data_IF_325408127999
#
_entry.id   IF_325408127999
#
_cell.length_a   1.000
_cell.length_b   1.000
_cell.length_c   1.000
_cell.angle_alpha   90.00
_cell.angle_beta   90.00
_cell.angle_gamma   90.00
#
_symmetry.space_group_name_H-M   'P 1'
#
loop_
_entity.id
_entity.type
_entity.pdbx_description
1 polymer ?
#
# COMPACT_ATOMS: atom_id res chain seq x y z
N UNK A 1 24.53 42.18 28.10
CA UNK A 1 23.67 41.33 26.49
C UNK A 1 23.71 42.01 25.45
N UNK A 2 25.19 41.58 24.80
CA UNK A 2 25.11 42.44 23.53
C UNK A 2 24.08 41.98 22.41
N UNK A 3 23.30 42.97 21.94
CA UNK A 3 22.60 42.12 20.70
C UNK A 3 23.01 42.56 19.69
N UNK A 4 23.49 41.14 18.84
CA UNK A 4 23.97 41.56 17.43
C UNK A 4 23.20 41.90 16.46
N UNK A 5 23.06 42.56 16.13
CA UNK A 5 22.37 43.79 15.00
C UNK A 5 22.23 42.65 13.45
N UNK A 6 20.36 42.62 13.08
CA UNK A 6 20.36 41.91 11.81
C UNK A 6 21.67 42.04 10.77
N UNK A 7 21.77 43.33 10.76
CA UNK A 7 23.06 43.50 9.97
C UNK A 7 24.69 42.99 10.18
N UNK A 8 24.77 42.72 11.12
CA UNK A 8 26.10 42.04 11.68
C UNK A 8 25.99 40.62 10.77
N UNK A 9 24.83 40.28 11.18
CA UNK A 9 24.22 38.67 11.14
C UNK A 9 24.61 38.34 9.67
N UNK A 10 24.14 38.98 9.01
CA UNK A 10 23.78 39.33 7.24
C UNK A 10 25.55 39.35 6.68
N UNK A 11 26.72 40.10 7.59
CA UNK A 11 27.79 40.53 7.29
C UNK A 11 28.69 38.71 7.39
N UNK A 12 28.26 38.63 8.25
CA UNK A 12 29.33 37.18 8.84
C UNK A 12 28.48 35.95 8.24
N UNK A 13 27.57 35.61 7.67
CA UNK A 13 26.88 34.89 6.64
C UNK A 13 27.43 35.00 5.37
N UNK A 14 27.88 36.24 4.64
CA UNK A 14 28.25 36.53 3.44
C UNK A 14 29.91 36.33 3.37
N UNK A 15 30.61 36.50 4.74
CA UNK A 15 31.96 36.17 4.87
C UNK A 15 32.17 35.27 5.11
N UNK A 16 31.48 34.33 6.11
CA UNK A 16 31.55 32.46 6.24
C UNK A 16 31.03 31.85 4.48
N UNK A 17 30.24 32.57 3.78
CA UNK A 17 29.55 31.80 2.62
C UNK A 17 31.10 32.05 1.26
N UNK A 18 31.54 33.23 1.31
CA UNK A 18 32.77 33.52 0.49
C UNK A 18 34.05 32.62 1.09
N UNK A 19 34.31 32.23 2.22
CA UNK A 19 35.39 31.80 2.47
C UNK A 19 35.26 30.09 2.13
N UNK A 20 33.93 29.38 2.33
CA UNK A 20 33.40 28.49 1.82
C UNK A 20 33.61 28.10 0.45
N UNK A 21 33.11 28.99 -0.47
CA UNK A 21 33.48 28.79 -2.04
C UNK A 21 34.35 28.99 -2.46
N UNK A 22 35.49 30.06 -1.49
CA UNK A 22 36.61 30.26 -2.16
C UNK A 22 37.44 29.30 -1.91
N UNK A 23 37.66 27.87 -0.50
CA UNK A 23 37.96 26.79 -0.52
C UNK A 23 37.60 25.76 -1.50
N UNK A 24 36.44 25.71 -1.72
CA UNK A 24 35.86 24.99 -3.10
C UNK A 24 36.14 25.26 -4.94
N UNK A 25 36.16 26.56 -4.69
CA UNK A 25 37.04 27.02 -5.89
C UNK A 25 38.20 26.59 -6.30
N UNK A 26 39.25 26.78 -5.03
CA UNK A 26 40.93 26.33 -5.42
C UNK A 26 40.59 24.64 -4.72
N UNK A 27 40.02 24.03 -4.79
CA UNK A 27 40.44 22.47 -4.98
C UNK A 27 39.64 22.08 -5.73
N UNK A 28 38.60 22.83 -7.04
CA UNK A 28 37.84 22.50 -8.27
C UNK A 28 39.12 22.72 -8.96
N UNK A 29 39.70 23.61 -9.24
CA UNK A 29 41.26 24.37 -9.98
C UNK A 29 42.43 23.03 -9.79
N UNK A 30 42.37 22.21 -9.11
CA UNK A 30 43.44 21.29 -9.14
C UNK A 30 42.62 19.88 -9.81
N UNK A 31 42.33 20.00 -10.41
CA UNK A 31 41.41 19.08 -10.84
C UNK A 31 41.32 19.19 -12.60
N UNK A 32 42.31 18.93 -13.29
CA UNK A 32 42.66 19.13 -14.99
C UNK A 32 41.18 18.85 -15.55
N UNK A 33 40.11 18.67 -15.24
CA UNK A 33 39.31 19.27 -16.19
C UNK A 33 38.68 20.57 -17.02
N UNK A 34 39.00 19.64 -18.16
CA UNK A 34 38.93 21.09 -19.37
C UNK A 34 37.12 21.97 -19.07
N UNK A 35 37.37 23.09 -19.60
CA UNK A 35 36.16 23.97 -19.15
C UNK A 35 34.58 23.49 -19.09
N UNK A 36 34.59 22.95 -20.41
CA UNK A 36 33.38 22.53 -21.09
C UNK A 36 32.96 21.26 -20.08
N UNK A 37 33.41 20.70 -19.10
CA UNK A 37 33.47 19.03 -18.56
C UNK A 37 32.86 19.67 -16.91
N UNK A 38 33.17 20.89 -16.36
CA UNK A 38 32.58 21.75 -15.41
C UNK A 38 31.28 22.52 -15.82
N UNK A 39 31.07 22.81 -17.03
CA UNK A 39 30.08 23.25 -17.41
C UNK A 39 28.54 22.27 -17.49
N UNK A 40 28.87 21.29 -18.25
CA UNK A 40 28.59 20.12 -18.30
C UNK A 40 27.55 19.23 -16.55
N UNK A 41 29.07 19.28 -15.76
CA UNK A 41 28.45 18.54 -14.50
C UNK A 41 27.78 19.55 -13.99
N UNK A 42 27.71 21.04 -13.62
CA UNK A 42 26.57 22.04 -13.81
C UNK A 42 25.68 21.70 -14.28
N UNK A 43 25.62 21.82 -15.68
CA UNK A 43 24.40 21.70 -16.28
C UNK A 43 23.49 20.40 -15.42
N UNK A 44 24.38 19.29 -15.47
CA UNK A 44 23.66 17.95 -14.50
C UNK A 44 23.00 18.11 -13.33
N UNK A 45 23.91 18.73 -12.92
CA UNK A 45 23.65 19.41 -11.29
C UNK A 45 22.54 19.94 -11.27
N UNK A 46 21.93 21.19 -11.83
CA UNK A 46 21.05 21.76 -12.18
C UNK A 46 20.20 21.29 -12.55
N UNK A 47 19.85 20.22 -13.55
CA UNK A 47 18.85 19.47 -14.45
C UNK A 47 18.56 18.81 -13.26
N UNK A 48 18.86 18.10 -12.13
CA UNK A 48 18.70 17.23 -11.15
C UNK A 48 18.23 18.00 -9.81
N UNK A 49 18.83 19.00 -9.76
CA UNK A 49 18.16 20.12 -8.57
C UNK A 49 16.53 20.51 -9.44
N UNK A 50 16.35 20.67 -10.48
CA UNK A 50 15.19 21.11 -10.86
C UNK A 50 14.22 20.01 -11.17
N UNK A 51 14.53 18.84 -11.18
CA UNK A 51 13.24 17.51 -11.43
C UNK A 51 13.16 17.30 -10.17
N UNK A 52 14.63 17.33 -9.05
CA UNK A 52 13.94 16.98 -7.21
C UNK A 52 13.36 17.53 -6.82
N UNK A 53 13.39 19.32 -7.34
CA UNK A 53 12.52 20.19 -7.02
C UNK A 53 11.17 20.07 -7.58
N UNK A 54 10.98 19.87 -8.80
CA UNK A 54 9.90 20.09 -9.45
C UNK A 54 8.58 18.27 -8.94
N UNK A 55 9.75 17.53 -8.71
CA UNK A 55 9.19 15.76 -7.56
C UNK A 55 8.61 16.10 -6.24
N UNK A 56 9.48 17.39 -5.99
CA UNK A 56 8.70 18.00 -4.34
C UNK A 56 7.74 18.26 -4.06
N UNK A 57 7.75 19.46 -5.14
CA UNK A 57 5.88 20.63 -5.49
C UNK A 57 5.40 19.12 -6.28
N UNK A 58 5.37 18.43 -6.89
CA UNK A 58 4.45 17.99 -7.27
C UNK A 58 3.72 16.69 -6.49
N UNK A 59 4.59 15.89 -5.77
CA UNK A 59 4.65 15.23 -3.98
C UNK A 59 4.02 16.36 -2.95
N UNK A 60 4.09 17.16 -2.72
CA UNK A 60 3.47 18.32 -1.71
C UNK A 60 2.08 18.97 -2.26
N UNK A 61 2.18 19.44 -3.58
CA UNK A 61 1.04 19.93 -3.91
C UNK A 61 -0.09 18.82 -4.40
N UNK A 62 -0.05 17.36 -4.24
CA UNK A 62 -0.69 16.43 -4.44
C UNK A 62 -1.08 15.64 -3.48
N UNK A 63 -1.11 16.50 -2.33
CA UNK A 63 -1.64 15.87 -0.62
C UNK A 63 -2.52 17.04 -0.40
N UNK A 64 -2.98 17.46 -1.07
CA UNK A 64 -4.52 19.11 -0.79
C UNK A 64 -5.77 18.64 -1.32
N UNK A 65 -6.13 17.36 -2.30
CA UNK A 65 -6.97 17.57 -2.66
C UNK A 65 -8.24 16.04 -2.49
N UNK A 66 -8.55 15.55 -1.22
CA UNK A 66 -9.69 14.78 -1.77
C UNK A 66 -10.72 14.68 -0.42
N UNK A 67 -11.29 16.00 -0.09
CA UNK A 67 -12.90 15.67 0.91
C UNK A 67 -13.62 16.53 0.33
N UNK A 68 -14.16 16.84 -0.77
CA UNK A 68 -15.48 17.87 -0.78
C UNK A 68 -15.89 17.41 -2.10
N UNK A 69 -17.14 16.41 -2.44
CA UNK A 69 -18.04 16.09 -2.87
C UNK A 69 -19.54 15.10 -2.70
N UNK A 70 -20.29 14.96 -2.04
CA UNK A 70 -21.27 14.32 -1.59
C UNK A 70 -22.12 14.20 -3.05
N UNK A 71 -22.38 13.08 -3.43
CA UNK A 71 -23.31 12.73 -4.58
C UNK A 71 -24.49 13.10 -4.32
N UNK A 72 -25.16 13.84 -4.76
CA UNK A 72 -26.52 13.78 -4.68
C UNK A 72 -27.53 12.27 -5.13
N UNK A 73 -28.18 11.53 -4.01
CA UNK A 73 -28.82 10.89 -4.51
C UNK A 73 -30.42 11.23 -5.43
N UNK A 74 -30.79 9.74 -6.09
CA UNK A 74 -32.22 10.04 -6.54
C UNK A 74 -32.55 8.83 -7.29
N UNK A 75 -33.02 7.91 -6.20
CA UNK A 75 -33.25 6.33 -6.62
C UNK A 75 -34.22 6.69 -5.92
N UNK A 76 -35.73 6.67 -7.15
CA UNK A 76 -37.12 6.48 -6.73
C UNK A 76 -37.69 5.32 -6.34
N UNK A 77 -38.96 4.51 -5.67
CA UNK A 77 -39.98 3.71 -6.64
C UNK A 77 -39.74 2.71 -4.87
N UNK A 78 -40.79 2.39 -4.03
CA UNK A 78 -42.40 2.71 -3.82
C UNK A 78 -42.21 1.70 -3.19
N UNK A 79 -44.25 2.17 -2.35
CA UNK A 79 -44.98 1.41 -1.53
C UNK A 79 -44.64 0.59 -0.11
N UNK A 80 -45.62 0.71 0.62
CA UNK A 80 -47.01 1.51 0.96
C UNK A 80 -47.72 1.61 2.18
N UNK A 81 -48.71 2.31 2.07
CA UNK A 81 -49.65 2.64 3.13
C UNK A 81 -49.53 2.35 4.78
N UNK A 82 -50.19 3.80 5.21
CA UNK A 82 -51.18 3.44 6.21
C UNK A 82 -52.08 4.95 6.56
N UNK A 83 -53.36 5.01 6.44
CA UNK A 83 -54.12 6.05 6.64
C UNK A 83 -54.41 5.74 7.80
N UNK A 84 -55.30 6.81 8.76
CA UNK A 84 -56.25 7.01 9.42
C UNK A 84 -55.38 6.11 10.83
N UNK A 85 -55.78 6.68 12.48
CA UNK A 85 -57.04 7.38 12.71
C UNK A 85 -56.73 7.78 14.19
N UNK A 86 -57.26 9.21 14.57
CA UNK A 86 -57.21 9.19 16.25
C UNK A 86 -58.16 8.83 17.54
N UNK A 87 -57.86 8.85 18.80
CA UNK A 87 -58.39 8.82 20.09
C UNK A 87 -57.63 8.48 21.12
N UNK A 88 -57.28 9.04 22.01
CA UNK A 88 -57.24 8.82 23.52
C UNK A 88 -57.17 7.20 24.13
N UNK A 89 -56.97 7.16 25.74
CA UNK A 89 -56.33 7.91 26.76
C UNK A 89 -55.59 6.72 27.91
N UNK A 90 -55.63 7.81 28.54
CA UNK A 90 -55.09 6.78 30.36
C UNK A 90 -54.08 6.05 30.12
N UNK A 91 -53.31 5.38 31.11
CA UNK A 91 -52.81 6.29 32.60
C UNK A 91 -52.16 4.96 32.99
N UNK A 92 -51.16 5.53 33.79
CA UNK A 92 -50.51 4.24 35.38
C UNK A 92 -49.96 3.15 35.38
N UNK A 93 -48.73 3.07 35.71
CA UNK A 93 -48.21 2.36 37.07
C UNK A 93 -47.55 0.59 36.54
N UNK A 94 -46.14 0.57 36.44
CA UNK A 94 -45.85 -0.44 37.47
C UNK A 94 -44.62 -0.16 38.28
N UNK A 95 -43.89 -0.59 38.37
CA UNK A 95 -42.70 -0.66 39.96
C UNK A 95 -42.14 -1.81 39.77
N UNK A 96 -40.49 -2.11 39.63
CA UNK A 96 -39.81 -2.91 40.04
C UNK A 96 -39.08 -4.04 38.82
N UNK A 97 -38.10 -4.44 38.67
CA UNK A 97 -37.37 -4.33 39.85
C UNK A 97 -35.42 -4.89 38.98
N UNK A 98 -34.87 -4.66 39.74
CA UNK A 98 -33.07 -4.91 39.94
C UNK A 98 -32.99 -5.84 38.84
N UNK A 99 -31.88 -5.80 37.52
CA UNK A 99 -31.22 -6.56 36.58
C UNK A 99 -29.93 -6.32 35.76
N UNK A 100 -28.89 -5.98 36.62
CA UNK A 100 -27.59 -6.17 36.21
C UNK A 100 -27.75 -6.90 34.70
N UNK A 101 -27.43 -7.42 33.89
CA UNK A 101 -26.59 -7.69 32.91
C UNK A 101 -26.25 -7.04 31.88
N UNK A 102 -25.11 -6.44 32.10
CA UNK A 102 -23.66 -5.65 30.57
C UNK A 102 -23.99 -6.37 29.98
N UNK A 103 -24.39 -6.70 29.07
CA UNK A 103 -24.55 -7.21 27.44
C UNK A 103 -24.16 -5.82 26.27
N UNK A 104 -23.45 -6.05 25.92
CA UNK A 104 -23.25 -5.58 24.74
C UNK A 104 -23.39 -4.39 24.32
N UNK A 105 -22.25 -3.78 23.86
CA UNK A 105 -21.80 -3.20 22.97
C UNK A 105 -20.55 -3.42 22.52
N UNK A 106 -19.89 -4.30 22.04
CA UNK A 106 -18.26 -4.19 21.62
C UNK A 106 -18.70 -3.09 20.39
N UNK A 107 -18.82 -2.01 20.14
CA UNK A 107 -17.88 -1.12 18.90
C UNK A 107 -16.57 -2.04 18.66
N UNK A 108 -17.41 -2.89 17.58
CA UNK A 108 -16.36 -2.97 16.27
C UNK A 108 -16.09 -1.84 15.86
N UNK A 109 -15.31 -0.29 15.63
CA UNK A 109 -14.50 0.30 15.19
C UNK A 109 -14.57 -0.47 13.68
N UNK A 110 -14.94 -0.21 12.89
CA UNK A 110 -15.17 -0.69 11.60
C UNK A 110 -13.88 0.21 11.29
N UNK A 111 -12.65 -0.05 11.76
CA UNK A 111 -11.41 0.35 10.46
C UNK A 111 -11.41 0.66 9.62
N UNK A 112 -12.15 1.54 8.68
CA UNK A 112 -11.87 1.88 7.37
C UNK A 112 -10.66 0.92 6.60
N UNK A 113 -10.96 -0.16 6.36
CA UNK A 113 -9.91 -0.98 6.09
C UNK A 113 -9.84 0.04 4.42
N UNK A 114 -8.17 0.83 4.28
CA UNK A 114 -7.79 1.03 3.25
C UNK A 114 -8.15 -0.04 1.84
N UNK A 115 -8.83 0.17 1.16
CA UNK A 115 -9.13 -1.30 -0.41
C UNK A 115 -8.02 -0.30 -0.97
N UNK A 116 -6.98 -1.69 -0.06
CA UNK A 116 -5.76 -1.90 -1.48
C UNK A 116 -6.17 -2.60 -2.73
N UNK A 117 -7.24 -2.90 -3.03
CA UNK A 117 -7.80 -4.31 -3.64
C UNK A 117 -8.02 -5.51 -3.82
N UNK A 118 -8.43 -6.26 -4.37
CA UNK A 118 -8.92 -7.52 -4.23
C UNK A 118 -7.35 -8.75 -4.98
N UNK A 119 -7.68 -10.11 -4.42
CA UNK A 119 -6.65 -10.77 -5.52
C UNK A 119 -7.42 -12.29 -5.55
N UNK A 120 -7.84 -12.75 -6.92
CA UNK A 120 -8.21 -14.15 -7.06
C UNK A 120 -7.15 -15.20 -7.07
N UNK A 121 -7.35 -15.82 -6.49
CA UNK A 121 -6.35 -17.18 -6.69
C UNK A 121 -6.97 -18.40 -6.16
N UNK A 122 -6.54 -19.58 -6.83
CA UNK A 122 -6.54 -20.82 -6.50
C UNK A 122 -6.27 -21.74 -5.92
N UNK A 123 -6.33 -22.75 -5.15
CA UNK A 123 -5.69 -23.77 -4.29
C UNK A 123 -5.87 -24.95 -4.27
N UNK A 124 -5.32 -25.79 -4.87
CA UNK A 124 -5.17 -27.20 -5.25
C UNK A 124 -4.55 -28.24 -4.51
N UNK A 125 -4.40 -29.18 -3.81
CA UNK A 125 -3.73 -30.45 -3.23
C UNK A 125 -3.90 -31.65 -3.55
N UNK A 126 -2.68 -32.04 -4.54
CA UNK A 126 -2.79 -33.43 -4.91
C UNK A 126 -1.76 -34.59 -3.59
N UNK A 127 -2.88 -34.85 -3.15
CA UNK A 127 -2.33 -35.83 -2.51
C UNK A 127 -1.50 -36.83 -2.87
N UNK A 128 -1.56 -37.64 -4.15
CA UNK A 128 -0.98 -38.87 -4.77
C UNK A 128 0.43 -38.60 -4.97
N UNK A 129 0.45 -37.09 -5.70
CA UNK A 129 2.13 -36.29 -6.01
C UNK A 129 2.51 -35.86 -4.90
N UNK A 130 1.93 -35.30 -3.92
CA UNK A 130 2.57 -34.75 -2.53
C UNK A 130 2.66 -33.35 -3.26
N UNK A 131 1.72 -32.95 -3.84
CA UNK A 131 2.21 -31.43 -4.68
C UNK A 131 1.11 -29.68 -4.51
N UNK A 132 1.35 -29.19 -3.94
CA UNK A 132 0.66 -28.02 -3.85
C UNK A 132 0.41 -27.25 -5.32
N UNK A 133 -0.37 -26.96 -5.23
CA UNK A 133 -0.70 -26.07 -6.63
C UNK A 133 -1.58 -24.84 -6.30
N UNK A 134 -0.99 -23.88 -6.81
CA UNK A 134 -1.27 -22.25 -6.11
C UNK A 134 -1.27 -21.59 -7.47
N UNK A 135 -2.80 -21.32 -8.02
CA UNK A 135 -2.85 -20.39 -9.14
C UNK A 135 -3.26 -19.13 -9.40
N UNK A 136 -2.62 -18.73 -9.58
CA UNK A 136 -3.11 -16.52 -9.59
C UNK A 136 -3.62 -16.40 -10.60
N UNK A 137 -5.19 -15.78 -10.55
CA UNK A 137 -6.05 -15.91 -11.76
C UNK A 137 -6.09 -14.01 -11.91
N UNK A 138 -6.38 -13.35 -11.38
CA UNK A 138 -6.62 -12.09 -11.63
C UNK A 138 -6.46 -11.57 -10.04
N UNK A 139 -6.42 -9.65 -10.08
CA UNK A 139 -6.25 -9.03 -9.23
C UNK A 139 -7.41 -7.76 -10.03
N UNK A 140 -8.22 -7.27 -9.03
CA UNK A 140 -9.21 -6.05 -8.68
C UNK A 140 -9.46 -5.18 -8.06
N UNK A 141 -9.57 -3.57 -8.48
CA UNK A 141 -9.45 -2.91 -7.53
C UNK A 141 -8.74 -2.40 -6.73
N UNK A 142 -6.91 -2.71 -7.47
CA UNK A 142 -5.89 -2.48 -6.95
C UNK A 142 -5.61 -0.83 -6.81
N UNK A 143 -5.03 -0.50 -5.53
CA UNK A 143 -5.19 0.94 -5.74
C UNK A 143 -3.66 1.64 -6.49
N UNK A 144 -3.71 2.65 -7.50
CA UNK A 144 -2.65 3.07 -8.19
C UNK A 144 -1.83 3.44 -7.31
N UNK A 145 -0.47 2.87 -7.13
CA UNK A 145 1.01 3.62 -6.72
C UNK A 145 1.77 4.29 -7.39
N UNK A 146 2.00 4.17 -8.54
CA UNK A 146 2.46 5.21 -9.70
C UNK A 146 1.53 6.82 -9.60
N UNK A 147 2.71 8.16 -9.68
CA UNK A 147 2.02 9.22 -10.12
C UNK A 147 1.08 9.50 -11.44
N UNK A 148 1.24 8.65 -12.64
CA UNK A 148 0.26 8.50 -13.41
C UNK A 148 -1.31 7.81 -13.27
N UNK A 149 -1.29 7.42 -11.97
CA UNK A 149 -2.78 6.76 -11.36
C UNK A 149 -2.65 5.46 -12.27
N UNK A 150 -1.71 5.08 -12.84
CA UNK A 150 -1.88 3.38 -12.89
C UNK A 150 -1.02 2.66 -11.81
N UNK A 151 -0.75 1.44 -12.38
CA UNK A 151 0.50 0.55 -12.09
C UNK A 151 1.07 -0.62 -12.68
N UNK A 152 1.60 -1.15 -12.39
CA UNK A 152 2.36 -2.27 -13.19
C UNK A 152 2.23 -3.59 -12.21
N UNK A 153 1.12 -3.96 -11.70
CA UNK A 153 1.30 -5.11 -10.48
C UNK A 153 1.96 -6.30 -11.28
N UNK A 154 2.52 -6.89 -10.13
CA UNK A 154 2.80 -8.54 -9.82
C UNK A 154 2.50 -9.29 -8.76
N UNK A 155 2.52 -10.22 -8.46
CA UNK A 155 2.58 -11.01 -7.57
C UNK A 155 3.01 -11.72 -7.35
N UNK A 156 4.09 -11.71 -5.90
CA UNK A 156 5.07 -12.74 -5.60
C UNK A 156 4.45 -13.89 -4.47
N UNK A 157 4.32 -14.96 -4.78
CA UNK A 157 4.23 -16.25 -4.10
C UNK A 157 5.37 -16.84 -3.53
N UNK A 158 5.00 -17.51 -2.36
CA UNK A 158 6.14 -18.13 -1.46
C UNK A 158 5.43 -18.56 0.15
N UNK A 159 6.30 -19.22 0.70
CA UNK A 159 5.30 -20.36 2.03
C UNK A 159 6.29 -20.02 2.72
N UNK A 160 5.87 -19.31 4.01
CA UNK A 160 6.56 -19.25 5.65
C UNK A 160 6.92 -21.04 5.79
N UNK A 161 7.50 -21.34 6.97
CA UNK A 161 9.39 -20.31 6.74
C UNK A 161 9.92 -20.60 5.94
N UNK A 162 9.65 -21.52 4.52
CA UNK A 162 10.85 -21.78 3.79
C UNK A 162 10.68 -20.71 2.43
N UNK A 163 11.21 -19.40 2.75
CA UNK A 163 11.49 -18.41 2.10
C UNK A 163 12.32 -19.07 0.66
N UNK A 164 12.76 -20.01 0.62
CA UNK A 164 13.89 -20.35 -0.91
C UNK A 164 12.99 -20.71 -2.13
N UNK A 165 11.74 -21.09 -2.22
CA UNK A 165 11.15 -20.97 -3.43
C UNK A 165 9.90 -19.94 -2.77
N UNK A 166 10.59 -18.98 -4.04
CA UNK A 166 9.21 -17.86 -4.49
C UNK A 166 9.37 -17.63 -5.64
N UNK A 167 8.14 -17.56 -6.24
CA UNK A 167 7.38 -17.79 -7.79
C UNK A 167 7.28 -16.11 -7.69
N UNK A 168 7.36 -15.40 -8.93
CA UNK A 168 6.81 -13.97 -9.31
C UNK A 168 6.10 -14.43 -10.70
N UNK A 169 4.62 -13.77 -10.83
CA UNK A 169 3.75 -13.39 -12.65
C UNK A 169 4.42 -12.54 -12.77
N UNK A 170 4.26 -12.60 -13.77
CA UNK A 170 4.33 -11.64 -14.89
C UNK A 170 3.84 -10.46 -14.43
N UNK A 171 4.73 -9.27 -14.72
CA UNK A 171 4.41 -7.89 -14.77
C UNK A 171 3.26 -7.83 -15.67
N UNK A 172 2.36 -6.95 -15.42
CA UNK A 172 0.91 -6.12 -15.97
C UNK A 172 1.12 -4.61 -16.33
N UNK A 173 1.15 -4.43 -17.47
CA UNK A 173 1.85 -2.46 -17.03
C UNK A 173 0.27 -2.12 -17.58
N UNK A 174 0.27 -0.49 -16.32
CA UNK A 174 -0.56 -0.02 -16.43
C UNK A 174 -1.78 -0.42 -16.52
N UNK A 175 -2.15 -1.29 -15.19
CA UNK A 175 -3.99 -1.70 -14.81
C UNK A 175 -3.28 -2.42 -13.65
N UNK A 176 -4.88 -1.43 -13.20
CA UNK A 176 -5.45 -1.80 -11.88
C UNK A 176 -6.06 -2.94 -11.52
N UNK A 177 -6.12 -4.11 -12.66
CA UNK A 177 -7.12 -5.54 -13.10
C UNK A 177 -6.37 -6.14 -14.01
N UNK A 178 -5.30 -6.48 -13.13
CA UNK A 178 -4.33 -7.65 -13.52
C UNK A 178 -5.09 -8.97 -14.43
N UNK A 179 -5.10 -9.31 -14.76
CA UNK A 179 -5.18 -10.85 -15.61
C UNK A 179 -3.69 -11.58 -15.13
N UNK A 180 -3.55 -12.66 -14.59
CA UNK A 180 -2.43 -13.36 -14.51
C UNK A 180 -2.58 -14.36 -15.17
N UNK A 181 -3.43 -15.58 -14.90
CA UNK A 181 -3.74 -17.25 -15.10
C UNK A 181 -2.22 -17.81 -14.97
N UNK A 182 -1.55 -17.65 -14.30
CA UNK A 182 -0.66 -18.36 -13.64
C UNK A 182 -0.83 -19.13 -12.38
N UNK A 183 0.27 -20.24 -12.92
CA UNK A 183 -0.30 -21.40 -11.60
C UNK A 183 1.21 -21.58 -11.10
N UNK A 184 1.51 -22.36 -10.10
CA UNK A 184 2.94 -22.50 -9.07
C UNK A 184 2.72 -23.67 -8.63
N UNK A 185 4.22 -24.71 -8.67
CA UNK A 185 3.90 -25.74 -7.95
C UNK A 185 4.57 -26.01 -7.05
N UNK A 186 4.46 -25.94 -5.51
CA UNK A 186 5.26 -26.66 -4.03
C UNK A 186 5.08 -28.09 -4.11
N UNK A 187 6.25 -28.66 -4.10
CA UNK A 187 6.29 -29.67 -3.93
C UNK A 187 6.82 -29.91 -1.81
N UNK A 188 5.17 -30.15 -1.46
CA UNK A 188 5.55 -30.57 0.09
C UNK A 188 4.33 -31.33 0.38
N UNK A 189 5.17 -31.95 1.43
CA UNK A 189 4.49 -33.17 2.05
C UNK A 189 3.28 -32.57 2.79
N UNK A 190 1.70 -32.93 2.66
CA UNK A 190 0.63 -33.08 3.51
C UNK A 190 1.09 -32.38 5.42
N UNK A 191 1.87 -33.66 5.71
CA UNK A 191 2.28 -33.42 7.40
C UNK A 191 3.30 -31.88 7.43
N UNK A 192 3.57 -31.88 6.41
CA UNK A 192 4.83 -30.17 6.80
C UNK A 192 3.63 -29.39 6.05
N UNK A 193 2.43 -29.16 6.16
CA UNK A 193 1.73 -28.06 5.17
C UNK A 193 1.00 -27.29 6.07
N UNK A 194 0.33 -28.06 7.75
CA UNK A 194 -0.33 -27.76 8.60
C UNK A 194 0.75 -26.54 9.24
N UNK A 195 1.74 -26.94 9.44
CA UNK A 195 3.09 -25.69 9.71
C UNK A 195 3.42 -24.82 8.89
N UNK A 196 2.48 -24.49 7.49
CA UNK A 196 2.95 -23.59 7.03
C UNK A 196 1.98 -22.39 6.47
N UNK A 197 2.37 -21.48 6.17
CA UNK A 197 1.59 -20.18 5.31
C UNK A 197 1.83 -19.74 4.07
N UNK A 198 1.20 -19.81 3.18
CA UNK A 198 1.17 -19.49 1.99
C UNK A 198 0.74 -18.12 2.04
N UNK A 199 1.98 -16.81 1.30
CA UNK A 199 1.78 -15.82 1.68
C UNK A 199 1.89 -15.47 -0.17
N UNK A 200 0.80 -14.71 -0.72
CA UNK A 200 0.97 -13.73 -2.18
C UNK A 200 1.00 -12.59 -1.65
N UNK A 201 2.19 -11.77 -2.00
CA UNK A 201 2.43 -10.30 -1.92
C UNK A 201 2.20 -9.79 -3.18
N UNK A 202 1.38 -8.56 -3.24
CA UNK A 202 1.23 -7.88 -4.68
C UNK A 202 2.22 -6.67 -4.91
N UNK A 203 2.89 -6.33 -5.58
CA UNK A 203 3.50 -5.22 -5.71
C UNK A 203 3.49 -4.66 -7.22
N UNK A 204 4.15 -3.56 -7.16
CA UNK A 204 4.11 -2.67 -8.22
C UNK A 204 5.16 -2.75 -8.75
N UNK A 205 5.67 -2.80 -10.29
CA UNK A 205 6.96 -3.23 -10.45
C UNK A 205 6.83 -1.69 -11.22
N UNK A 206 8.33 -1.08 -10.63
CA UNK A 206 8.73 0.60 -10.89
C UNK A 206 10.06 0.52 -10.95
N UNK A 207 10.42 0.72 -12.50
CA UNK A 207 11.85 1.34 -13.20
C UNK A 207 12.18 2.00 -12.83
N UNK A 208 12.17 2.66 -12.22
CA UNK A 208 13.29 3.78 -11.69
C UNK A 208 13.53 3.80 -9.73
N UNK A 209 12.54 2.93 -9.53
CA UNK A 209 12.16 3.23 -7.91
C UNK A 209 12.27 2.04 -7.40
N UNK A 210 12.42 1.79 -5.94
CA UNK A 210 11.91 0.35 -5.03
C UNK A 210 10.90 0.24 -5.82
N UNK A 211 10.00 -1.21 -5.93
CA UNK A 211 8.71 -1.77 -6.25
C UNK A 211 8.15 -1.30 -4.62
N UNK A 212 6.91 -0.72 -4.88
CA UNK A 212 5.80 -0.39 -3.66
C UNK A 212 5.20 -2.01 -3.70
N UNK A 213 5.09 -1.83 -2.46
CA UNK A 213 4.41 -3.56 -2.14
C UNK A 213 2.41 -2.57 -2.21
N UNK A 214 1.36 -3.18 -2.63
CA UNK A 214 0.23 -2.63 -2.74
C UNK A 214 -0.16 -3.25 -1.49
N UNK A 215 -0.54 -4.42 -1.49
CA UNK A 215 -0.69 -5.11 0.06
C UNK A 215 -0.48 -7.03 -0.10
N UNK A 216 -0.52 -7.57 0.86
CA UNK A 216 -0.63 -9.06 0.78
C UNK A 216 -1.74 -9.82 0.90
N UNK A 217 -1.63 -11.37 1.05
CA UNK A 217 -2.82 -12.31 1.33
C UNK A 217 -1.67 -13.43 2.23
N UNK A 218 -2.01 -13.44 3.60
CA UNK A 218 -1.20 -14.28 3.96
C UNK A 218 -2.39 -15.35 4.58
N UNK A 219 -2.35 -16.66 3.94
CA UNK A 219 -3.09 -18.04 4.34
C UNK A 219 -2.33 -18.83 4.93
N UNK A 220 -2.58 -18.96 6.42
CA UNK A 220 -2.03 -20.42 7.22
C UNK A 220 -3.24 -21.22 6.12
N UNK A 221 -1.99 -22.51 5.94
CA UNK A 221 -2.89 -23.56 5.02
C UNK A 221 -3.39 -24.54 6.35
N UNK A 222 -3.40 -24.55 7.88
CA UNK A 222 -4.26 -25.26 8.38
C UNK A 222 -5.69 -24.57 8.93
N UNK A 223 -6.19 -23.80 7.97
CA UNK A 223 -6.99 -22.63 8.04
C UNK A 223 -7.70 -23.38 6.86
N UNK A 224 -7.32 -23.62 5.48
CA UNK A 224 -7.81 -23.95 4.48
C UNK A 224 -8.12 -25.41 4.47
N UNK A 225 -9.11 -25.92 3.97
CA UNK A 225 -10.00 -27.38 3.64
C UNK A 225 -9.44 -27.56 2.37
N UNK A 226 -8.12 -28.42 2.05
CA UNK A 226 -7.61 -29.22 0.99
C UNK A 226 -7.67 -30.17 0.40
N UNK A 227 -8.77 -30.13 0.90
CA UNK A 227 -9.74 -31.60 0.36
C UNK A 227 -10.31 -31.50 -0.94
N UNK A 228 -10.50 -30.27 -1.39
CA UNK A 228 -10.85 -29.58 -2.78
C UNK A 228 -10.30 -28.62 -2.97
N UNK A 229 -10.40 -28.48 -4.42
CA UNK A 229 -9.70 -27.24 -5.37
C UNK A 229 -10.79 -26.32 -4.94
N UNK A 230 -9.49 -25.32 -4.34
CA UNK A 230 -10.75 -24.25 -3.63
C UNK A 230 -10.15 -22.86 -4.75
N UNK A 231 -10.89 -22.07 -4.82
CA UNK A 231 -11.12 -20.62 -5.98
C UNK A 231 -11.56 -19.32 -5.30
N UNK A 232 -10.76 -18.23 -4.73
CA UNK A 232 -11.95 -17.72 -3.63
C UNK A 232 -10.99 -16.07 -4.27
N UNK A 233 -12.48 -15.02 -3.76
CA UNK A 233 -11.43 -14.04 -3.60
C UNK A 233 -11.18 -13.68 -2.24
N UNK A 234 -9.98 -12.70 -2.09
CA UNK A 234 -9.63 -11.91 -1.11
C UNK A 234 -9.10 -10.63 -0.85
N UNK A 235 -9.45 -9.76 0.15
CA UNK A 235 -9.06 -8.53 0.13
C UNK A 235 -7.75 -8.19 0.27
N UNK A 236 -7.01 -7.82 -0.19
CA UNK A 236 -5.42 -7.49 0.47
C UNK A 236 -5.31 -6.97 1.67
N UNK A 237 -4.60 -7.42 2.41
CA UNK A 237 -3.88 -6.33 3.64
C UNK A 237 -2.68 -5.71 3.59
N UNK A 238 -2.39 -4.74 4.12
CA UNK A 238 -1.28 -3.79 4.31
C UNK A 238 -0.24 -4.04 4.80
N UNK A 239 0.68 -4.69 4.05
CA UNK A 239 2.01 -5.56 4.83
C UNK A 239 2.75 -4.74 5.18
N UNK A 240 2.99 -4.86 6.20
CA UNK A 240 4.09 -4.49 7.31
C UNK A 240 5.41 -4.37 7.15
N UNK A 241 6.11 -3.13 6.19
CA UNK A 241 7.55 -2.90 5.65
C UNK A 241 8.56 -3.18 6.47
N UNK A 242 8.05 -3.62 7.82
CA UNK A 242 9.27 -3.72 8.85
C UNK A 242 9.16 -5.77 8.69
N UNK A 243 8.58 -6.75 8.20
CA UNK A 243 9.51 -7.66 8.07
C UNK A 243 10.20 -8.48 6.32
N UNK A 244 10.06 -7.28 5.82
CA UNK A 244 10.62 -7.46 4.96
C UNK A 244 12.30 -6.85 5.18
N UNK A 245 12.63 -6.16 6.17
CA UNK A 245 14.51 -5.41 5.89
C UNK A 245 15.06 -6.77 6.50
N UNK A 246 14.23 -7.54 7.19
CA UNK A 246 15.27 -8.85 7.79
C UNK A 246 15.82 -9.64 6.69
N UNK A 247 15.54 -9.35 5.69
CA UNK A 247 16.03 -9.93 4.24
C UNK A 247 17.28 -9.18 3.77
N UNK A 248 18.74 -9.69 3.72
CA UNK A 248 19.77 -9.37 3.17
C UNK A 248 20.49 -10.04 4.27
#
# INVERSE_FOLDING_TARGET
MSYITHSQYLLVKNDMFEEIKSKFMNEIDKIPLPPWALIAIAVVAALLILTCCFCIIKKCCCKKKKNKKGKKGKDGFNMKNMQGDEKHQDDDDDEGETGLTEEEEKEEEEKEQEKLGKLQYSIDYDFENTKLTVGILQAADLISMDSGGTSDPYVKVFILPDKKKKYDTKVHKKTLNPVFNETFVFKIAYEELGGKTLCMSVYDYDRFSKHDVIGEVKLPMNTIDLGRPIEEWRDLESADQEEVLFTN
#
